data_IF_087866561362
#
_entry.id   IF_087866561362
#
_cell.length_a   1.000
_cell.length_b   1.000
_cell.length_c   1.000
_cell.angle_alpha   90.00
_cell.angle_beta   90.00
_cell.angle_gamma   90.00
#
_symmetry.space_group_name_H-M   'P 1'
#
loop_
_entity.id
_entity.type
_entity.pdbx_description
1 polymer ?
#
# COMPACT_ATOMS: atom_id res chain seq x y z
N UNK A 1 -25.22 -0.75 -80.55
CA UNK A 1 -24.70 -2.11 -80.72
C UNK A 1 -23.32 -2.19 -79.74
N UNK A 2 -23.92 -3.14 -79.19
CA UNK A 2 -22.13 -3.77 -78.44
C UNK A 2 -21.16 -3.48 -77.29
N UNK A 3 -21.61 -3.32 -75.94
CA UNK A 3 -21.28 -4.71 -75.17
C UNK A 3 -19.64 -5.04 -75.09
N UNK A 4 -19.18 -4.13 -73.90
CA UNK A 4 -18.17 -5.42 -73.32
C UNK A 4 -18.39 -5.18 -71.62
N UNK A 5 -18.58 -6.11 -70.58
CA UNK A 5 -18.18 -6.22 -69.30
C UNK A 5 -16.62 -6.49 -69.32
N UNK A 6 -16.25 -5.60 -68.11
CA UNK A 6 -14.65 -6.01 -67.75
C UNK A 6 -15.62 -6.14 -66.05
N UNK A 7 -15.42 -6.76 -65.50
CA UNK A 7 -15.26 -7.62 -64.28
C UNK A 7 -14.19 -7.05 -63.99
N UNK A 8 -13.65 -6.25 -62.80
CA UNK A 8 -12.37 -6.70 -62.19
C UNK A 8 -12.98 -7.00 -60.72
N UNK A 9 -12.03 -8.19 -60.77
CA UNK A 9 -11.32 -8.93 -59.61
C UNK A 9 -11.18 -7.92 -58.71
N UNK A 10 -11.42 -7.56 -57.58
CA UNK A 10 -10.85 -6.59 -56.71
C UNK A 10 -10.48 -8.25 -55.20
N UNK A 11 -9.10 -8.41 -54.94
CA UNK A 11 -8.82 -9.44 -54.06
C UNK A 11 -8.34 -8.63 -53.27
N UNK A 12 -9.75 -8.50 -51.81
CA UNK A 12 -9.43 -7.92 -50.73
C UNK A 12 -8.45 -9.01 -50.10
N UNK A 13 -7.35 -8.39 -49.94
CA UNK A 13 -6.08 -8.90 -49.07
C UNK A 13 -6.72 -8.29 -47.45
N UNK A 14 -7.51 -10.26 -46.61
CA UNK A 14 -7.68 -9.33 -45.57
C UNK A 14 -5.69 -9.60 -44.79
N UNK A 15 -5.20 -8.84 -44.09
CA UNK A 15 -4.41 -7.98 -43.39
C UNK A 15 -4.40 -9.34 -42.42
N UNK A 16 -4.12 -10.45 -41.37
CA UNK A 16 -4.20 -10.73 -40.20
C UNK A 16 -3.49 -10.15 -39.60
N UNK A 17 -3.76 -9.32 -38.71
CA UNK A 17 -3.22 -8.45 -37.72
C UNK A 17 -3.17 -9.74 -36.82
N UNK A 18 -1.83 -10.53 -36.71
CA UNK A 18 -1.71 -11.04 -35.54
C UNK A 18 -1.61 -10.00 -34.38
N UNK A 19 -2.25 -11.32 -33.62
CA UNK A 19 -3.13 -10.17 -32.04
C UNK A 19 -1.44 -10.52 -31.67
N UNK A 20 -0.78 -10.09 -30.48
CA UNK A 20 0.48 -10.24 -30.34
C UNK A 20 -0.31 -11.14 -28.70
N UNK A 21 0.41 -12.07 -28.19
CA UNK A 21 -0.27 -12.68 -27.11
C UNK A 21 -0.09 -12.16 -25.47
N UNK A 22 -1.15 -12.11 -25.01
CA UNK A 22 -1.07 -10.97 -23.81
C UNK A 22 0.12 -11.71 -22.72
N UNK A 23 0.96 -10.51 -22.23
CA UNK A 23 1.96 -11.30 -21.04
C UNK A 23 0.59 -12.03 -20.20
N UNK A 24 0.99 -13.08 -19.62
CA UNK A 24 0.80 -13.47 -18.20
C UNK A 24 1.04 -12.98 -17.17
N UNK A 25 0.09 -13.03 -15.80
CA UNK A 25 0.24 -12.50 -14.72
C UNK A 25 1.98 -12.71 -14.37
N UNK A 26 2.40 -13.73 -14.46
CA UNK A 26 3.64 -13.76 -14.01
C UNK A 26 4.67 -13.28 -14.45
N UNK A 27 4.90 -12.88 -15.84
CA UNK A 27 5.58 -12.13 -16.66
C UNK A 27 5.24 -10.56 -16.09
N UNK A 28 4.24 -10.05 -16.27
CA UNK A 28 3.86 -8.71 -15.33
C UNK A 28 4.50 -8.41 -14.21
N UNK A 29 4.36 -9.45 -13.08
CA UNK A 29 5.21 -9.33 -12.23
C UNK A 29 6.74 -9.54 -12.01
N UNK A 30 6.96 -10.48 -12.92
CA UNK A 30 8.73 -10.28 -13.01
C UNK A 30 9.00 -8.73 -13.58
N UNK A 31 9.08 -8.34 -14.63
CA UNK A 31 8.58 -7.39 -14.96
C UNK A 31 8.64 -6.28 -13.67
N UNK A 32 7.90 -5.80 -13.21
CA UNK A 32 7.46 -5.39 -12.09
C UNK A 32 9.14 -5.45 -11.31
N UNK A 33 9.01 -6.65 -10.74
CA UNK A 33 10.57 -6.91 -10.03
C UNK A 33 11.81 -6.13 -10.20
N UNK A 34 11.59 -6.38 -11.40
CA UNK A 34 13.16 -6.02 -12.11
C UNK A 34 12.93 -4.37 -12.54
N UNK A 35 11.68 -3.68 -12.92
CA UNK A 35 11.31 -2.36 -12.32
C UNK A 35 11.78 -2.00 -11.06
N UNK A 36 11.68 -2.14 -10.13
CA UNK A 36 11.58 -2.03 -8.85
C UNK A 36 13.55 -2.18 -8.20
N UNK A 37 13.92 -2.98 -8.80
CA UNK A 37 15.85 -3.54 -8.38
C UNK A 37 16.07 -2.78 -9.91
N UNK A 38 15.95 -2.48 -10.84
CA UNK A 38 16.41 -1.32 -11.49
C UNK A 38 16.33 0.02 -10.67
N UNK A 39 15.65 0.86 -10.14
CA UNK A 39 14.76 1.82 -9.59
C UNK A 39 15.96 1.92 -8.55
N UNK A 40 15.96 0.71 -7.40
CA UNK A 40 16.64 0.67 -6.31
C UNK A 40 18.44 0.83 -6.71
N UNK A 41 18.70 0.26 -7.85
CA UNK A 41 20.22 0.28 -8.01
C UNK A 41 20.68 1.70 -8.83
N UNK A 42 19.73 2.14 -9.20
CA UNK A 42 19.82 3.44 -9.96
C UNK A 42 19.77 4.49 -8.55
N UNK A 43 18.85 4.64 -7.87
CA UNK A 43 18.91 4.96 -7.05
C UNK A 43 20.09 5.15 -5.83
N UNK A 44 20.79 3.93 -5.69
CA UNK A 44 21.55 3.94 -4.69
C UNK A 44 22.85 4.07 -5.41
N UNK A 45 23.17 4.15 -6.57
CA UNK A 45 24.34 4.55 -7.62
C UNK A 45 24.50 6.02 -7.76
N UNK A 46 23.34 6.82 -7.48
CA UNK A 46 23.39 8.50 -7.69
C UNK A 46 23.74 8.92 -6.12
N UNK A 47 23.85 8.29 -5.20
CA UNK A 47 24.39 8.49 -4.11
C UNK A 47 25.81 8.43 -4.20
N UNK A 48 26.89 9.46 -3.17
CA UNK A 48 27.96 9.39 -2.65
C UNK A 48 28.16 8.11 -1.63
N UNK A 49 29.17 8.32 -1.61
CA UNK A 49 29.45 6.66 -1.01
C UNK A 49 29.02 6.73 0.74
N UNK A 50 29.09 8.09 1.37
CA UNK A 50 28.72 7.75 2.78
C UNK A 50 27.36 8.08 2.87
N UNK A 51 26.51 8.44 1.80
CA UNK A 51 25.28 8.81 1.84
C UNK A 51 24.82 7.26 1.62
N UNK A 52 25.07 6.82 1.25
CA UNK A 52 25.06 4.98 0.49
C UNK A 52 24.90 3.96 1.88
N UNK A 53 26.04 3.95 2.14
CA UNK A 53 26.72 3.67 3.59
C UNK A 53 25.22 3.92 4.63
N UNK A 54 24.43 5.00 4.61
CA UNK A 54 23.21 5.05 5.60
C UNK A 54 22.27 4.47 4.72
N UNK A 55 22.25 4.91 3.57
CA UNK A 55 20.57 4.16 2.85
C UNK A 55 20.53 2.62 2.60
N UNK A 56 21.92 1.92 2.97
CA UNK A 56 21.75 0.63 2.33
C UNK A 56 21.70 -0.08 3.97
N UNK A 57 20.79 -0.74 4.25
CA UNK A 57 21.09 -1.79 5.80
C UNK A 57 21.21 -3.30 5.32
N UNK A 58 21.72 -4.37 6.30
CA UNK A 58 21.78 -5.79 5.99
C UNK A 58 20.50 -6.46 5.87
N UNK A 59 20.13 -7.08 4.79
CA UNK A 59 18.50 -7.46 5.04
C UNK A 59 18.10 -8.46 6.37
N UNK A 60 18.71 -8.92 6.92
CA UNK A 60 19.24 -9.43 7.99
C UNK A 60 18.93 -8.58 9.48
N UNK A 61 18.80 -7.41 9.08
CA UNK A 61 19.03 -6.67 10.42
C UNK A 61 17.53 -6.10 10.90
N UNK A 62 17.46 -5.90 11.86
CA UNK A 62 15.96 -5.84 12.90
C UNK A 62 15.44 -4.57 12.60
N UNK A 63 16.06 -3.45 12.00
CA UNK A 63 15.45 -2.60 11.34
C UNK A 63 14.36 -2.75 10.38
N UNK A 64 14.96 -3.96 9.24
CA UNK A 64 13.90 -4.05 8.70
C UNK A 64 12.32 -4.55 8.79
N UNK A 65 12.18 -4.53 10.24
CA UNK A 65 10.81 -5.02 10.51
C UNK A 65 10.63 -3.84 11.44
N UNK A 66 11.26 -2.76 12.04
CA UNK A 66 11.03 -1.75 12.91
C UNK A 66 10.50 -0.14 12.18
N UNK A 67 9.05 -0.79 11.48
CA UNK A 67 8.49 0.65 11.22
C UNK A 67 8.18 1.66 11.92
N UNK A 68 7.86 2.79 11.61
CA UNK A 68 7.10 3.30 12.30
C UNK A 68 6.12 4.52 11.65
N UNK A 69 5.38 5.38 11.87
CA UNK A 69 4.80 6.76 11.63
C UNK A 69 4.75 7.80 12.05
N UNK A 70 5.45 7.78 13.73
CA UNK A 70 4.73 8.87 14.04
C UNK A 70 6.14 9.71 14.25
N UNK A 71 6.23 10.95 14.47
CA UNK A 71 7.35 12.27 14.45
C UNK A 71 9.12 11.25 15.10
N UNK A 72 9.80 11.04 14.51
CA UNK A 72 11.24 10.23 15.55
C UNK A 72 12.22 10.27 14.24
N UNK A 73 13.34 10.00 14.82
CA UNK A 73 14.72 10.09 14.13
C UNK A 73 14.70 8.58 13.55
N UNK A 74 14.96 8.16 12.07
CA UNK A 74 15.24 7.22 11.31
C UNK A 74 15.83 6.81 10.88
N UNK A 75 16.49 5.91 10.47
CA UNK A 75 17.82 5.01 9.63
C UNK A 75 16.88 5.37 8.27
N UNK A 76 18.39 4.98 7.27
CA UNK A 76 18.00 5.27 6.09
C UNK A 76 18.69 6.83 5.90
N UNK A 77 18.40 7.66 4.73
CA UNK A 77 18.95 8.64 3.88
C UNK A 77 17.36 9.48 4.05
N UNK A 78 17.64 10.40 4.48
CA UNK A 78 16.20 11.45 4.44
C UNK A 78 16.38 12.30 3.40
N UNK A 79 15.35 12.84 2.49
CA UNK A 79 15.14 13.32 1.10
C UNK A 79 16.19 15.03 1.59
N UNK A 80 16.01 15.87 2.46
CA UNK A 80 17.01 16.76 2.60
C UNK A 80 18.55 16.03 2.70
N UNK A 81 18.56 15.14 2.75
CA UNK A 81 20.20 14.28 2.76
C UNK A 81 20.62 14.24 1.45
N UNK A 82 19.64 14.03 0.37
CA UNK A 82 19.75 13.90 -0.64
C UNK A 82 20.83 14.33 -1.73
N UNK A 83 21.58 14.39 -1.96
CA UNK A 83 21.66 15.58 -3.90
C UNK A 83 20.46 15.12 -4.95
N UNK A 84 20.57 16.31 -5.65
CA UNK A 84 19.20 16.39 -6.86
C UNK A 84 19.25 14.87 -7.19
N UNK A 85 20.62 14.08 -8.25
CA UNK A 85 19.91 13.27 -8.56
C UNK A 85 19.39 11.98 -7.80
N UNK A 86 19.86 11.65 -6.60
CA UNK A 86 19.63 10.65 -6.14
C UNK A 86 17.83 11.04 -5.31
N UNK A 87 18.07 12.30 -5.39
CA UNK A 87 16.51 12.66 -5.24
C UNK A 87 15.32 12.03 -6.36
N UNK A 88 15.70 12.38 -7.32
CA UNK A 88 14.74 11.96 -8.44
C UNK A 88 14.60 10.43 -9.18
N UNK A 89 15.96 10.00 -8.65
CA UNK A 89 16.29 8.33 -8.54
C UNK A 89 15.25 7.41 -7.44
N UNK A 90 14.66 8.52 -5.95
CA UNK A 90 13.97 8.17 -5.00
C UNK A 90 12.75 7.94 -5.66
N UNK A 91 12.69 8.97 -6.48
CA UNK A 91 10.83 9.24 -7.05
C UNK A 91 10.95 8.16 -7.89
N UNK A 92 11.70 7.64 -8.90
CA UNK A 92 11.15 6.92 -9.51
C UNK A 92 11.29 5.71 -8.99
N UNK A 93 12.28 5.40 -7.93
CA UNK A 93 11.62 4.25 -7.02
C UNK A 93 10.13 4.02 -6.81
N UNK A 94 9.68 4.93 -6.31
CA UNK A 94 8.56 5.23 -5.75
C UNK A 94 7.71 4.99 -6.58
N UNK A 95 7.66 5.21 -7.70
CA UNK A 95 6.57 5.24 -9.06
C UNK A 95 6.76 3.81 -9.11
N UNK A 96 7.89 3.32 -9.70
CA UNK A 96 8.29 1.73 -9.80
C UNK A 96 7.84 1.00 -8.83
N UNK A 97 6.83 1.43 -7.82
CA UNK A 97 6.50 0.18 -6.75
C UNK A 97 4.94 0.80 -6.33
N UNK A 98 4.77 2.05 -6.80
CA UNK A 98 3.07 2.43 -6.33
C UNK A 98 2.44 2.77 -7.70
N UNK A 99 0.99 2.77 -8.02
CA UNK A 99 0.37 3.06 -8.93
C UNK A 99 0.53 4.44 -9.17
N UNK A 100 -0.13 5.22 -9.54
CA UNK A 100 -0.32 6.75 -9.91
C UNK A 100 -0.88 7.21 -9.31
N UNK A 101 -2.16 6.92 -8.04
CA UNK A 101 -2.68 6.72 -7.12
C UNK A 101 -1.92 6.65 -5.68
N UNK A 102 -1.57 5.82 -5.63
CA UNK A 102 -0.73 5.74 -4.53
C UNK A 102 0.43 6.61 -4.43
N UNK A 103 1.57 6.22 -5.92
CA UNK A 103 2.19 7.73 -5.69
C UNK A 103 1.51 9.14 -5.31
N UNK A 104 0.72 9.76 -6.19
CA UNK A 104 -0.41 10.47 -5.54
C UNK A 104 -0.84 10.79 -4.29
N UNK A 105 -1.21 9.87 -3.52
CA UNK A 105 -0.83 10.12 -2.06
C UNK A 105 0.03 10.07 -0.92
N UNK A 106 0.87 9.22 -1.10
CA UNK A 106 2.57 9.50 -0.62
C UNK A 106 2.93 10.87 -0.91
N UNK A 107 2.94 11.39 -1.96
CA UNK A 107 3.28 13.08 -1.77
C UNK A 107 2.43 13.97 -1.03
N UNK A 108 1.21 13.76 -1.10
CA UNK A 108 -0.04 14.46 -0.52
C UNK A 108 0.05 13.98 0.72
N UNK A 109 0.63 12.97 1.58
CA UNK A 109 0.80 12.96 3.08
C UNK A 109 2.43 13.93 3.15
N UNK A 110 3.01 13.31 2.28
CA UNK A 110 4.35 14.28 2.19
C UNK A 110 4.15 15.99 2.49
N UNK A 111 3.23 16.72 1.60
CA UNK A 111 3.25 17.64 1.26
C UNK A 111 1.98 18.43 3.09
N UNK A 112 0.93 17.65 3.26
CA UNK A 112 0.83 17.58 4.96
C UNK A 112 1.25 18.28 6.25
N UNK A 113 2.97 17.80 6.32
CA UNK A 113 3.61 18.32 6.96
C UNK A 113 3.74 20.26 6.60
N UNK A 114 3.34 20.35 5.55
CA UNK A 114 3.28 21.93 5.18
C UNK A 114 2.18 22.63 5.98
N UNK A 115 1.43 22.07 5.97
CA UNK A 115 -0.13 22.67 6.59
C UNK A 115 0.24 22.67 8.05
N UNK A 116 0.58 21.02 8.43
CA UNK A 116 0.83 21.10 9.85
C UNK A 116 1.84 21.62 10.62
N UNK A 117 2.99 22.07 10.14
CA UNK A 117 4.02 23.16 10.41
C UNK A 117 3.05 24.47 10.37
N UNK A 118 2.46 24.99 9.84
CA UNK A 118 1.23 26.10 9.95
C UNK A 118 0.41 26.15 10.86
N UNK A 119 -0.30 25.09 11.38
CA UNK A 119 -1.22 25.05 12.55
C UNK A 119 -1.13 24.19 14.01
N UNK A 120 0.32 24.63 13.51
CA UNK A 120 0.93 23.95 15.26
C UNK A 120 2.07 24.53 15.46
N UNK A 121 1.69 25.05 16.89
CA UNK A 121 2.19 26.65 17.26
C UNK A 121 3.56 25.91 18.01
N UNK A 122 3.39 24.99 18.39
CA UNK A 122 4.84 24.17 19.08
C UNK A 122 5.79 23.04 18.26
N UNK A 123 4.93 22.18 17.63
CA UNK A 123 5.71 21.46 17.21
C UNK A 123 5.62 21.60 15.46
N UNK A 124 5.54 22.81 15.07
CA UNK A 124 5.58 22.95 13.69
C UNK A 124 7.23 23.09 12.90
N UNK A 125 8.17 22.96 13.79
CA UNK A 125 9.26 22.59 13.77
C UNK A 125 9.84 21.54 13.69
N UNK A 126 9.20 20.54 14.16
CA UNK A 126 9.21 18.82 14.06
C UNK A 126 8.65 18.46 12.49
N UNK A 127 8.11 19.45 11.81
CA UNK A 127 6.77 19.17 10.66
C UNK A 127 7.70 19.40 9.52
N UNK A 128 8.81 18.43 9.13
CA UNK A 128 9.44 18.92 7.89
C UNK A 128 9.25 17.58 6.70
N UNK A 129 9.03 18.14 5.36
CA UNK A 129 8.41 17.03 4.43
C UNK A 129 10.05 16.42 3.84
N UNK A 130 10.56 17.01 4.07
CA UNK A 130 12.15 16.53 3.39
C UNK A 130 12.81 15.36 4.60
N UNK A 131 11.95 15.40 5.78
CA UNK A 131 12.53 14.60 6.75
C UNK A 131 11.68 12.77 6.77
N UNK A 132 11.49 12.40 5.13
CA UNK A 132 11.62 10.89 4.74
C UNK A 132 12.26 10.45 4.32
N UNK A 133 12.69 9.05 5.04
CA UNK A 133 13.89 8.26 4.69
C UNK A 133 13.64 7.41 3.44
N UNK A 134 14.40 7.11 3.06
CA UNK A 134 14.66 5.64 1.90
C UNK A 134 15.84 5.09 2.96
N UNK A 135 14.96 3.68 3.17
CA UNK A 135 15.95 2.31 3.20
C UNK A 135 16.05 1.53 2.60
N UNK A 136 17.56 0.85 1.97
CA UNK A 136 17.70 -0.13 1.39
C UNK A 136 18.05 -1.44 2.12
N UNK A 137 17.14 -2.51 2.27
CA UNK A 137 17.75 -3.79 2.62
C UNK A 137 18.41 -4.68 2.43
N UNK A 138 19.78 -4.93 2.20
CA UNK A 138 20.00 -6.07 0.94
C UNK A 138 20.83 -5.32 -0.18
N UNK A 139 20.97 -6.37 -1.41
CA UNK A 139 21.48 -6.04 -2.31
C UNK A 139 20.26 -6.04 -3.37
N UNK A 140 19.84 -5.13 -3.97
CA UNK A 140 18.87 -5.26 -5.37
C UNK A 140 19.05 -5.48 -6.43
N UNK A 141 20.98 -5.47 -6.81
CA UNK A 141 21.51 -6.06 -7.68
C UNK A 141 21.70 -7.58 -7.82
N UNK A 142 21.55 -8.23 -6.68
CA UNK A 142 22.05 -9.65 -6.26
C UNK A 142 21.18 -10.26 -7.04
N UNK A 143 21.10 -11.06 -8.17
CA UNK A 143 20.58 -12.29 -8.20
C UNK A 143 20.03 -13.60 -7.78
N UNK A 144 18.87 -13.61 -7.03
CA UNK A 144 19.20 -14.92 -6.07
C UNK A 144 18.50 -14.67 -4.34
N UNK A 145 19.45 -13.41 -4.29
CA UNK A 145 18.97 -12.90 -3.11
C UNK A 145 17.54 -12.46 -2.58
N UNK A 146 16.90 -12.34 -1.50
CA UNK A 146 15.97 -11.56 -1.18
C UNK A 146 16.88 -10.12 -0.90
N UNK A 147 15.62 -9.19 -0.83
CA UNK A 147 16.00 -7.76 -0.58
C UNK A 147 14.81 -6.95 -0.61
N UNK A 148 14.92 -5.71 0.09
CA UNK A 148 13.52 -4.84 -0.18
C UNK A 148 13.93 -3.53 0.30
N UNK A 149 13.36 -2.73 0.99
CA UNK A 149 13.24 -1.06 0.61
C UNK A 149 11.86 -0.48 1.51
N UNK A 150 12.23 0.58 2.23
CA UNK A 150 11.02 1.26 3.09
C UNK A 150 11.15 2.78 2.75
N UNK A 151 10.18 3.34 2.33
CA UNK A 151 9.92 4.59 2.39
C UNK A 151 9.53 4.88 3.66
N UNK A 152 9.50 6.11 4.77
CA UNK A 152 9.43 6.01 5.90
C UNK A 152 9.35 7.61 6.26
N UNK A 153 8.33 8.25 7.02
CA UNK A 153 8.56 9.47 7.51
C UNK A 153 7.03 9.77 8.08
N UNK A 154 6.60 10.61 8.91
CA UNK A 154 5.42 11.06 9.56
C UNK A 154 4.42 11.33 8.82
N UNK A 155 3.29 10.07 9.34
CA UNK A 155 1.89 9.13 8.63
C UNK A 155 2.34 8.60 7.51
N UNK A 156 3.71 8.34 6.94
CA UNK A 156 3.67 7.54 5.60
C UNK A 156 5.08 5.85 6.26
N UNK A 157 4.45 5.11 6.19
CA UNK A 157 5.69 3.76 6.50
C UNK A 157 5.22 2.45 4.97
N UNK A 158 6.02 2.81 4.12
CA UNK A 158 5.76 2.23 3.14
C UNK A 158 7.23 0.68 2.67
N UNK A 159 6.50 -0.54 3.00
CA UNK A 159 7.82 -1.41 3.10
C UNK A 159 7.54 -2.49 1.63
N UNK A 160 8.12 -2.35 1.09
CA UNK A 160 8.51 -3.73 -0.08
C UNK A 160 9.41 -4.67 0.83
N UNK A 161 9.22 -6.05 0.33
CA UNK A 161 10.25 -7.14 0.33
C UNK A 161 9.69 -7.91 -0.85
N UNK A 162 11.04 -8.39 -1.88
CA UNK A 162 11.28 -8.58 -2.31
C UNK A 162 11.84 -10.26 -2.57
N UNK A 163 11.27 -11.36 -3.08
CA UNK A 163 11.65 -12.58 -3.07
C UNK A 163 12.04 -13.06 -4.08
N UNK A 164 12.73 -14.01 -4.37
CA UNK A 164 13.49 -14.55 -6.03
C UNK A 164 12.01 -15.33 -5.91
N UNK A 165 11.72 -15.48 -7.54
CA UNK A 165 10.62 -16.31 -7.81
C UNK A 165 9.41 -15.97 -6.91
N UNK A 166 9.25 -15.22 -6.23
CA UNK A 166 7.76 -15.04 -5.09
C UNK A 166 7.12 -13.69 -5.47
N UNK A 167 5.85 -13.71 -5.29
CA UNK A 167 5.01 -12.16 -5.57
C UNK A 167 5.70 -11.25 -4.54
N UNK A 168 5.47 -9.98 -4.88
CA UNK A 168 6.08 -8.83 -3.80
C UNK A 168 5.14 -8.53 -2.62
N UNK A 169 6.22 -8.34 -1.37
CA UNK A 169 5.20 -8.37 0.04
C UNK A 169 5.17 -7.18 0.20
N UNK A 170 4.34 -6.35 0.06
CA UNK A 170 4.02 -4.95 0.62
C UNK A 170 3.14 -4.23 1.95
N UNK A 171 3.37 -5.18 2.76
CA UNK A 171 2.80 -5.12 4.03
C UNK A 171 3.78 -5.32 5.23
N UNK A 172 3.82 -4.40 6.12
CA UNK A 172 2.66 -3.23 6.98
C UNK A 172 2.44 -2.37 5.60
N UNK A 173 1.81 -1.41 5.39
CA UNK A 173 1.51 -0.21 4.35
C UNK A 173 0.79 0.68 4.97
N UNK A 174 1.42 1.59 5.20
CA UNK A 174 0.71 2.67 6.30
C UNK A 174 0.33 3.83 5.64
N UNK A 175 -0.55 4.83 5.62
CA UNK A 175 -0.75 6.08 5.35
C UNK A 175 -1.72 6.66 6.33
N UNK A 176 -0.94 7.72 6.78
CA UNK A 176 -1.88 8.60 7.52
C UNK A 176 -2.57 10.18 6.65
N UNK A 177 -3.42 11.21 7.43
CA UNK A 177 -3.96 12.46 7.02
C UNK A 177 -3.77 12.99 7.84
N UNK A 178 -2.97 13.94 8.44
CA UNK A 178 -3.45 15.45 9.40
C UNK A 178 -2.81 16.75 8.51
N UNK A 179 -4.21 17.31 8.93
CA UNK A 179 -5.16 17.04 8.81
C UNK A 179 -5.77 16.35 7.83
N UNK A 180 -6.81 15.53 8.11
CA UNK A 180 -7.81 14.43 6.93
C UNK A 180 -8.61 15.42 6.05
N UNK A 181 -8.79 16.29 6.30
CA UNK A 181 -9.42 17.73 4.95
C UNK A 181 -8.74 18.77 5.69
N UNK A 182 -8.01 19.51 4.68
CA UNK A 182 -7.22 20.64 4.77
C UNK A 182 -8.14 21.97 4.36
N UNK A 183 -8.89 22.68 5.87
CA UNK A 183 -9.73 23.30 5.88
C UNK A 183 -9.70 24.89 5.23
N UNK A 184 -8.40 25.07 4.86
CA UNK A 184 -7.88 26.59 4.89
C UNK A 184 -6.18 26.68 4.15
N UNK A 185 -6.04 27.55 3.41
CA UNK A 185 -4.71 27.96 2.84
C UNK A 185 -4.93 26.75 1.30
N UNK A 186 -3.61 27.22 0.72
CA UNK A 186 -3.67 26.72 -0.57
C UNK A 186 -4.04 25.18 -0.84
N UNK A 187 -4.02 24.55 0.04
CA UNK A 187 -4.66 22.91 -0.33
C UNK A 187 -5.92 22.43 0.30
N UNK A 188 -7.02 23.76 0.58
CA UNK A 188 -8.29 23.57 0.79
C UNK A 188 -8.95 23.22 0.26
N UNK A 189 -9.72 21.74 0.94
CA UNK A 189 -10.62 20.80 -0.06
C UNK A 189 -10.09 19.54 -0.16
N UNK A 190 -8.18 19.24 0.43
CA UNK A 190 -7.00 18.69 0.11
C UNK A 190 -8.18 17.33 1.47
N UNK A 191 -8.37 16.20 0.82
CA UNK A 191 -8.43 15.07 1.42
C UNK A 191 -7.91 13.89 0.88
N UNK A 192 -7.03 13.64 1.67
CA UNK A 192 -5.50 12.76 0.92
C UNK A 192 -6.34 11.21 0.90
N UNK A 193 -7.06 10.59 2.20
CA UNK A 193 -7.93 9.20 2.05
C UNK A 193 -9.27 9.44 2.04
N UNK A 194 -9.86 10.07 1.49
CA UNK A 194 -10.71 10.47 1.47
C UNK A 194 -12.05 9.52 0.82
N UNK A 195 -11.65 8.14 -0.53
CA UNK A 195 -12.19 7.21 -0.70
C UNK A 195 -11.65 6.04 0.60
N UNK A 196 -11.01 5.56 0.92
CA UNK A 196 -10.81 4.79 2.20
C UNK A 196 -12.04 5.65 3.87
N UNK A 197 -12.21 6.80 3.80
CA UNK A 197 -13.23 7.01 4.80
C UNK A 197 -14.44 7.02 4.00
N UNK A 198 -14.89 7.29 2.80
CA UNK A 198 -15.94 7.61 2.53
C UNK A 198 -16.62 5.73 1.91
N UNK A 199 -15.63 5.39 1.32
CA UNK A 199 -16.45 3.48 1.65
C UNK A 199 -16.52 3.16 2.70
N UNK A 200 -15.44 3.34 3.35
CA UNK A 200 -16.26 2.77 5.21
C UNK A 200 -17.39 3.27 5.49
N UNK A 201 -17.86 4.10 5.66
CA UNK A 201 -18.56 4.97 5.93
C UNK A 201 -20.14 4.45 5.17
N UNK A 202 -20.35 4.48 3.94
CA UNK A 202 -20.97 3.71 2.80
C UNK A 202 -21.45 2.60 3.56
N UNK A 203 -20.44 1.56 3.43
CA UNK A 203 -20.72 0.66 3.81
C UNK A 203 -21.71 0.50 4.92
N UNK A 204 -20.86 0.58 6.04
CA UNK A 204 -21.14 0.83 7.52
C UNK A 204 -22.90 1.26 7.31
N UNK A 205 -23.11 2.61 6.89
CA UNK A 205 -24.54 3.06 6.59
C UNK A 205 -24.89 2.19 5.56
N UNK A 206 -25.03 1.47 4.91
CA UNK A 206 -25.63 0.71 3.72
C UNK A 206 -25.84 -0.78 5.16
N UNK A 207 -26.05 -1.10 6.27
CA UNK A 207 -26.03 -1.78 6.96
C UNK A 207 -27.82 -2.11 7.56
N UNK A 208 -28.39 -2.83 7.60
CA UNK A 208 -29.75 -2.78 8.21
C UNK A 208 -29.10 -2.90 10.13
N UNK A 209 -30.62 -2.97 10.60
CA UNK A 209 -30.20 -2.63 12.30
C UNK A 209 -29.45 -4.16 12.72
N UNK A 210 -29.61 -5.06 12.31
CA UNK A 210 -29.77 -6.36 12.74
C UNK A 210 -28.07 -6.86 12.43
N UNK A 211 -27.30 -6.16 11.12
CA UNK A 211 -25.77 -6.21 10.78
C UNK A 211 -25.52 -5.08 11.29
N UNK A 212 -26.31 -3.99 11.74
CA UNK A 212 -25.13 -3.15 12.99
C UNK A 212 -25.26 -3.03 13.75
N UNK A 213 -25.96 -4.25 14.34
CA UNK A 213 -25.48 -4.61 15.79
C UNK A 213 -24.34 -5.90 16.17
N UNK A 214 -24.14 -6.08 15.03
CA UNK A 214 -23.10 -7.28 15.19
C UNK A 214 -21.75 -6.33 14.45
N UNK A 215 -21.67 -5.87 13.50
CA UNK A 215 -20.97 -4.71 12.72
C UNK A 215 -19.81 -4.00 14.13
N UNK A 216 -20.61 -3.30 14.74
CA UNK A 216 -20.51 -2.50 16.06
C UNK A 216 -19.92 -3.07 16.87
N UNK A 217 -18.21 -2.79 17.42
CA UNK A 217 -17.55 -3.58 18.26
C UNK A 217 -17.67 -2.97 19.44
N UNK A 218 -17.26 -1.34 19.32
CA UNK A 218 -17.49 -0.51 20.19
C UNK A 218 -18.31 0.93 20.07
N UNK A 219 -19.35 1.24 21.16
CA UNK A 219 -19.96 2.45 21.06
C UNK A 219 -19.09 3.69 20.40
N UNK A 220 -17.82 3.94 21.48
CA UNK A 220 -16.39 5.07 20.87
C UNK A 220 -15.42 4.62 19.86
N UNK A 221 -14.78 5.28 19.18
CA UNK A 221 -13.52 4.67 18.60
C UNK A 221 -12.45 4.84 19.61
N UNK A 222 -11.68 3.43 19.03
CA UNK A 222 -10.71 3.13 19.47
C UNK A 222 -9.50 3.86 19.73
N UNK A 223 -9.51 4.79 19.28
CA UNK A 223 -8.24 6.49 19.19
C UNK A 223 -7.32 6.12 18.53
N UNK A 224 -7.16 4.85 17.94
CA UNK A 224 -5.94 4.64 17.08
C UNK A 224 -6.26 3.36 16.28
N UNK A 225 -5.39 3.21 15.47
CA UNK A 225 -5.02 1.47 14.79
C UNK A 225 -4.70 0.90 16.09
N UNK A 226 -4.98 -0.82 16.33
CA UNK A 226 -4.72 -1.57 16.76
C UNK A 226 -3.53 -2.43 16.74
N UNK A 227 -3.25 -2.63 15.55
CA UNK A 227 -1.92 -3.24 14.76
C UNK A 227 -0.77 -2.37 14.50
N UNK A 228 -0.55 -1.20 15.60
CA UNK A 228 0.93 -0.39 15.08
C UNK A 228 1.91 -1.33 14.97
N UNK A 229 2.72 -0.63 14.78
CA UNK A 229 4.17 -1.11 14.87
C UNK A 229 4.69 -1.93 16.56
N UNK A 230 5.26 -2.96 16.15
CA UNK A 230 4.90 -4.04 17.19
C UNK A 230 4.50 -4.89 17.78
N UNK A 231 3.25 -4.63 17.10
CA UNK A 231 1.82 -5.06 17.49
C UNK A 231 1.29 -5.81 16.25
N UNK A 232 1.40 -5.97 15.70
CA UNK A 232 0.92 -6.88 14.23
C UNK A 232 0.01 -7.54 14.34
N UNK A 233 0.62 -8.24 15.41
CA UNK A 233 -0.43 -9.58 15.52
C UNK A 233 -1.20 -9.63 16.90
N UNK A 234 -1.38 -8.11 17.43
CA UNK A 234 -2.42 -8.07 18.10
C UNK A 234 -4.24 -8.28 17.89
N UNK A 235 -4.42 -8.35 16.41
CA UNK A 235 -5.29 -8.61 16.52
C UNK A 235 -5.28 -10.32 15.81
N UNK A 236 -5.46 -11.38 16.58
CA UNK A 236 -5.56 -12.36 16.34
C UNK A 236 -7.22 -13.43 15.75
N UNK A 237 -7.82 -12.45 16.47
CA UNK A 237 -9.24 -12.88 16.45
C UNK A 237 -10.36 -11.77 15.39
N UNK A 238 -10.92 -12.48 14.34
CA UNK A 238 -11.90 -11.39 13.79
C UNK A 238 -12.74 -11.23 14.51
N UNK A 239 -13.90 -9.67 14.42
CA UNK A 239 -14.53 -9.59 14.83
C UNK A 239 -15.61 -8.66 13.99
N UNK A 240 -16.76 -7.93 14.60
CA UNK A 240 -17.43 -7.76 13.64
C UNK A 240 -18.28 -8.66 12.69
N UNK A 241 -19.02 -8.55 11.64
CA UNK A 241 -20.11 -9.03 10.79
C UNK A 241 -19.33 -9.40 9.25
N UNK A 242 -19.25 -11.07 9.40
CA UNK A 242 -18.87 -11.72 8.27
C UNK A 242 -19.53 -11.36 6.79
N UNK A 243 -18.74 -11.53 5.83
CA UNK A 243 -19.05 -11.07 4.59
C UNK A 243 -20.12 -11.99 3.99
N UNK A 244 -20.35 -13.33 4.54
CA UNK A 244 -21.37 -14.32 4.82
C UNK A 244 -22.53 -13.52 4.18
N UNK A 245 -22.96 -12.72 4.92
CA UNK A 245 -23.83 -12.11 6.17
C UNK A 245 -24.19 -11.00 5.24
N UNK A 246 -23.62 -10.26 4.33
CA UNK A 246 -23.95 -9.39 3.54
C UNK A 246 -24.81 -9.34 2.32
N UNK A 247 -25.36 -8.49 1.95
CA UNK A 247 -26.17 -8.44 0.56
C UNK A 247 -25.26 -8.31 -0.37
N UNK A 248 -25.11 -8.69 -1.73
CA UNK A 248 -24.46 -8.63 -2.65
C UNK A 248 -24.03 -7.70 -2.95
N UNK A 249 -24.81 -6.28 -3.06
CA UNK A 249 -24.12 -4.82 -2.98
C UNK A 249 -23.18 -4.38 -1.78
N UNK A 250 -23.85 -4.73 -0.64
CA UNK A 250 -22.81 -4.47 0.45
C UNK A 250 -21.47 -5.25 0.28
N UNK A 251 -21.43 -6.48 -0.35
CA UNK A 251 -19.94 -7.18 -0.46
C UNK A 251 -19.27 -6.74 -1.31
N UNK A 252 -19.75 -5.93 -2.30
CA UNK A 252 -19.19 -5.49 -3.50
C UNK A 252 -18.57 -4.52 -2.97
N UNK A 253 -19.42 -3.29 -2.29
CA UNK A 253 -18.71 -2.22 -1.55
C UNK A 253 -17.73 -2.86 -0.76
N UNK A 254 -17.42 -3.89 0.02
CA UNK A 254 -16.68 -4.18 1.23
C UNK A 254 -15.22 -4.42 0.13
N UNK A 255 -15.51 -5.09 -0.63
CA UNK A 255 -14.47 -5.68 -1.91
C UNK A 255 -13.92 -3.85 -2.63
N UNK A 256 -14.88 -3.43 -3.23
CA UNK A 256 -14.07 -1.96 -3.47
C UNK A 256 -13.22 -1.31 -2.32
N UNK A 257 -13.82 -1.07 -1.33
CA UNK A 257 -12.69 -0.77 -0.12
C UNK A 257 -11.62 -1.33 0.50
N UNK A 258 -11.33 -3.17 0.16
CA UNK A 258 -10.40 -3.42 0.40
C UNK A 258 -9.48 -3.38 -1.08
N UNK A 259 -10.13 -3.12 -2.63
CA UNK A 259 -9.07 -3.05 -3.42
C UNK A 259 -8.49 -1.38 -3.28
N UNK A 260 -9.34 -0.62 -2.70
CA UNK A 260 -9.10 1.40 -2.70
C UNK A 260 -7.34 0.99 -1.92
N UNK A 261 -6.84 -0.01 -0.89
CA UNK A 261 -6.11 -0.18 -0.78
C UNK A 261 -5.19 -1.16 -0.83
N UNK A 262 -5.14 -2.23 -1.93
CA UNK A 262 -4.52 -2.99 -2.97
C UNK A 262 -4.07 -1.92 -3.56
N UNK A 263 -4.71 -1.32 -4.31
CA UNK A 263 -4.51 -0.52 -5.59
C UNK A 263 -3.82 0.48 -5.32
N UNK A 264 -2.90 0.80 -4.44
CA UNK A 264 -1.80 1.94 -4.00
C UNK A 264 -0.52 1.40 -4.52
N UNK A 265 -0.74 0.14 -4.59
CA UNK A 265 0.68 -0.37 -5.00
C UNK A 265 0.38 -0.55 -7.10
N UNK A 266 1.49 -1.05 -7.48
CA UNK A 266 1.50 -0.89 -8.75
C UNK A 266 0.50 -2.10 -9.55
N UNK A 267 -0.17 -1.91 -10.52
CA UNK A 267 -1.09 -2.70 -11.18
C UNK A 267 -0.85 -4.51 -10.70
N UNK A 268 0.18 -4.90 -11.09
CA UNK A 268 0.62 -6.07 -11.33
C UNK A 268 0.59 -6.87 -9.57
N UNK A 269 1.30 -5.74 -8.55
CA UNK A 269 0.94 -6.50 -7.30
C UNK A 269 -0.17 -6.22 -6.88
N UNK A 270 -0.44 -5.57 -6.79
CA UNK A 270 -2.16 -5.05 -6.48
C UNK A 270 -3.07 -6.60 -6.83
N UNK A 271 -3.26 -6.81 -8.38
CA UNK A 271 -4.10 -8.04 -8.66
C UNK A 271 -3.43 -9.45 -8.24
N UNK A 272 -2.14 -9.41 -7.73
CA UNK A 272 -1.62 -10.76 -7.35
C UNK A 272 -2.17 -10.32 -5.82
N UNK A 273 -2.23 -9.38 -4.52
CA UNK A 273 -2.85 -9.31 -3.36
C UNK A 273 -4.35 -9.67 -3.53
N UNK A 274 -4.89 -8.74 -4.72
CA UNK A 274 -6.18 -9.04 -4.25
C UNK A 274 -7.01 -10.48 -5.25
N UNK A 275 -6.15 -11.33 -6.17
CA UNK A 275 -6.18 -12.47 -6.44
C UNK A 275 -6.17 -13.45 -4.60
N UNK A 276 -4.94 -13.26 -4.01
CA UNK A 276 -4.83 -14.19 -2.97
C UNK A 276 -6.15 -13.77 -1.70
N UNK A 277 -6.63 -12.17 -1.69
CA UNK A 277 -7.80 -12.43 -0.77
C UNK A 277 -8.88 -13.18 -1.19
N UNK A 278 -9.51 -13.15 -2.63
CA UNK A 278 -10.44 -13.69 -3.17
C UNK A 278 -10.22 -15.19 -3.07
N UNK A 279 -9.13 -15.85 -3.47
CA UNK A 279 -8.85 -17.34 -3.31
C UNK A 279 -8.88 -17.82 -2.08
N UNK A 280 -8.44 -16.43 -0.69
CA UNK A 280 -8.54 -16.73 0.95
C UNK A 280 -10.24 -16.66 1.29
N UNK A 281 -11.19 -16.59 0.24
CA UNK A 281 -13.06 -16.77 0.80
C UNK A 281 -13.22 -15.17 0.67
N UNK A 282 -13.82 -14.60 0.48
CA UNK A 282 -14.61 -13.54 0.27
C UNK A 282 -15.41 -13.49 1.49
N UNK A 283 -16.25 -14.52 1.78
CA UNK A 283 -17.69 -14.88 3.14
C UNK A 283 -16.48 -14.67 3.99
N UNK A 284 -14.88 -14.96 3.92
CA UNK A 284 -14.19 -15.05 5.80
C UNK A 284 -14.37 -13.93 5.98
N UNK A 285 -14.27 -12.68 5.27
CA UNK A 285 -13.81 -11.31 5.50
C UNK A 285 -14.62 -10.96 6.32
N UNK A 286 -14.42 -10.37 7.46
CA UNK A 286 -15.03 -9.58 8.63
C UNK A 286 -15.08 -7.78 8.38
N UNK A 287 -16.16 -7.68 8.45
CA UNK A 287 -15.93 -5.81 8.88
C UNK A 287 -16.23 -5.01 9.89
N UNK A 288 -15.81 -4.50 10.70
CA UNK A 288 -16.13 -4.31 12.36
C UNK A 288 -16.08 -2.67 12.28
N UNK A 289 -16.80 -1.76 13.02
CA UNK A 289 -16.68 -0.48 12.83
C UNK A 289 -17.08 -0.08 14.86
N UNK A 290 -16.11 1.04 15.05
CA UNK A 290 -16.39 1.47 16.37
C UNK A 290 -16.50 3.28 16.60
N UNK A 291 -17.39 3.64 17.00
CA UNK A 291 -17.83 5.18 17.17
C UNK A 291 -19.19 5.09 16.10
N UNK A 292 -19.41 6.27 16.33
CA UNK A 292 -21.17 6.77 15.63
C UNK A 292 -20.91 6.40 13.98
N UNK A 293 -21.80 5.91 13.33
CA UNK A 293 -21.80 5.92 12.06
C UNK A 293 -22.16 7.64 10.63
N UNK A 294 -22.09 8.31 11.78
CA UNK A 294 -22.47 9.56 11.03
C UNK A 294 -21.32 10.13 11.03
N UNK A 295 -21.25 11.11 9.83
CA UNK A 295 -20.04 12.20 9.34
C UNK A 295 -19.87 13.14 10.49
N UNK A 296 -18.16 13.42 10.61
CA UNK A 296 -17.76 14.37 11.78
C UNK A 296 -17.67 14.13 12.93
N UNK A 297 -17.78 12.47 13.55
CA UNK A 297 -17.41 11.77 14.64
C UNK A 297 -16.46 10.95 14.54
N UNK A 298 -15.91 10.68 15.18
CA UNK A 298 -14.58 9.81 15.72
C UNK A 298 -15.13 8.70 15.49
N UNK A 299 -14.05 7.92 14.25
CA UNK A 299 -14.76 6.26 14.35
C UNK A 299 -13.32 5.62 13.62
N UNK A 300 -13.32 4.21 14.00
CA UNK A 300 -12.59 3.35 13.49
C UNK A 300 -13.38 2.43 13.12
N UNK A 301 -12.68 1.70 11.43
CA UNK A 301 -13.10 0.69 10.99
C UNK A 301 -11.95 -0.56 10.77
N UNK A 302 -12.35 -2.35 10.51
CA UNK A 302 -11.62 -3.09 10.57
C UNK A 302 -12.30 -3.81 9.54
N UNK A 303 -11.04 -4.12 8.98
CA UNK A 303 -11.50 -5.39 7.40
C UNK A 303 -10.37 -6.63 7.70
N UNK A 304 -11.19 -7.41 8.38
CA UNK A 304 -9.83 -8.75 8.67
C UNK A 304 -10.36 -9.89 8.03
N UNK A 305 -9.83 -10.61 6.83
CA UNK A 305 -9.60 -11.70 6.61
C UNK A 305 -7.92 -12.90 6.51
N UNK A 306 -8.66 -14.11 5.77
CA UNK A 306 -7.14 -15.06 6.23
C UNK A 306 -5.75 -14.20 5.52
N UNK A 307 -6.10 -13.37 4.43
CA UNK A 307 -4.76 -12.58 3.90
C UNK A 307 -4.77 -11.03 3.90
N UNK A 308 -5.63 -10.42 4.19
CA UNK A 308 -5.72 -9.20 4.18
C UNK A 308 -6.35 -8.45 5.94
N UNK A 309 -6.08 -7.89 7.07
CA UNK A 309 -6.26 -7.04 7.66
C UNK A 309 -6.00 -5.35 7.76
N UNK A 310 -6.77 -5.02 7.27
CA UNK A 310 -7.42 -3.16 7.26
C UNK A 310 -7.52 -2.78 8.86
N UNK A 311 -6.93 -1.85 9.25
CA UNK A 311 -7.29 -1.02 10.08
C UNK A 311 -7.75 0.76 9.51
N UNK A 312 -8.47 1.39 10.01
CA UNK A 312 -8.78 2.90 9.37
C UNK A 312 -9.20 3.39 10.86
N UNK A 313 -8.66 4.56 11.47
CA UNK A 313 -9.15 5.24 12.44
C UNK A 313 -8.67 6.49 11.99
N UNK A 314 -9.64 7.57 12.27
CA UNK A 314 -9.98 9.10 12.17
C UNK A 314 -10.68 9.51 13.74
N UNK A 315 -9.81 9.45 14.92
CA UNK A 315 -10.13 9.78 16.05
C UNK A 315 -9.73 11.00 16.53
N UNK A 316 -8.91 11.23 16.26
CA UNK A 316 -7.87 12.74 16.70
C UNK A 316 -8.34 13.98 15.61
N UNK A 317 -8.26 14.88 16.87
CA UNK A 317 -8.42 16.53 16.07
C UNK A 317 -9.99 16.89 15.67
N UNK A 318 -10.90 16.45 16.35
CA UNK A 318 -12.05 16.32 16.18
C UNK A 318 -12.50 15.56 14.83
N UNK A 319 -11.94 14.07 14.80
CA UNK A 319 -11.89 13.51 13.68
C UNK A 319 -11.24 13.81 12.71
N UNK A 320 -10.43 14.88 12.39
CA UNK A 320 -9.79 15.11 11.44
C UNK A 320 -8.19 15.03 10.95
N UNK A 321 -7.92 13.26 11.87
CA UNK A 321 -6.31 12.75 11.69
C UNK A 321 -6.53 11.33 11.81
N UNK A 322 -6.09 11.20 10.23
CA UNK A 322 -6.26 9.48 10.12
C UNK A 322 -5.34 8.92 9.90
N UNK A 323 -5.64 7.56 10.51
CA UNK A 323 -4.69 6.84 10.74
C UNK A 323 -4.89 5.27 9.86
N UNK A 324 -4.32 4.92 9.15
CA UNK A 324 -4.80 3.54 8.06
C UNK A 324 -3.53 2.68 7.71
N UNK A 325 -3.92 1.40 8.06
CA UNK A 325 -2.74 0.00 7.84
C UNK A 325 -3.60 -0.79 7.26
N UNK A 326 -2.53 -1.04 6.35
CA UNK A 326 -2.75 -2.93 5.51
C UNK A 326 -1.64 -3.62 5.67
N UNK A 327 -2.03 -4.87 6.37
CA UNK A 327 -1.57 -5.99 6.60
C UNK A 327 -1.56 -7.27 5.65
N UNK A 328 -0.71 -8.15 5.46
CA UNK A 328 -1.01 -9.48 5.10
C UNK A 328 -0.69 -10.05 6.52
N UNK A 329 -1.98 -10.52 7.13
CA UNK A 329 -1.43 -11.35 8.16
C UNK A 329 -0.86 -12.67 8.15
N UNK A 330 -0.33 -13.51 6.97
CA UNK A 330 0.29 -14.42 6.86
C UNK A 330 2.16 -13.95 6.24
N UNK A 331 1.94 -12.95 6.13
CA UNK A 331 3.26 -12.41 4.82
C UNK A 331 3.72 -11.27 5.63
N UNK A 332 3.31 -10.43 6.75
CA UNK A 332 4.20 -9.16 7.11
C UNK A 332 5.44 -9.21 7.11
N UNK A 333 6.35 -8.26 6.08
CA UNK A 333 7.23 -7.92 5.98
C UNK A 333 7.81 -9.38 5.44
N UNK A 334 7.00 -10.12 4.34
CA UNK A 334 7.55 -11.12 3.65
C UNK A 334 7.78 -12.53 3.96
N UNK A 335 7.44 -12.93 5.88
CA UNK A 335 7.38 -13.87 6.50
C UNK A 335 7.28 -15.15 5.91
N UNK A 336 6.02 -15.03 5.47
CA UNK A 336 5.94 -16.47 4.71
C UNK A 336 6.63 -16.72 3.16
N UNK A 337 7.04 -15.93 2.88
CA UNK A 337 7.80 -16.21 1.12
C UNK A 337 9.06 -16.76 1.72
N UNK A 338 9.67 -15.39 3.02
CA UNK A 338 10.89 -15.95 3.12
C UNK A 338 11.30 -17.41 3.79
N UNK A 339 10.53 -18.11 4.48
CA UNK A 339 10.74 -19.12 5.39
C UNK A 339 10.21 -20.14 3.87
N UNK A 340 9.56 -20.27 2.80
CA UNK A 340 9.36 -20.69 2.23
C UNK A 340 10.51 -20.93 1.27
N UNK A 341 11.25 -19.96 0.83
CA UNK A 341 12.68 -19.48 -0.34
C UNK A 341 13.93 -20.51 1.09
N UNK A 342 13.99 -20.29 2.06
CA UNK A 342 15.31 -20.71 3.00
C UNK A 342 14.49 -22.45 2.99
N UNK A 343 13.74 -22.62 3.08
CA UNK A 343 13.65 -23.88 3.13
C UNK A 343 14.10 -25.29 2.23
N UNK A 344 13.26 -24.25 0.74
CA UNK A 344 13.89 -25.43 -0.73
C UNK A 344 15.34 -24.62 -0.41
N UNK A 345 16.35 -23.59 -0.32
CA UNK A 345 17.61 -23.39 -0.45
C UNK A 345 18.39 -24.77 0.60
N UNK A 346 17.52 -25.23 1.57
CA UNK A 346 18.42 -26.42 2.65
C UNK A 346 18.43 -28.00 1.73
N UNK A 347 17.35 -27.78 1.25
CA UNK A 347 17.03 -29.22 0.37
C UNK A 347 17.95 -29.50 -1.17
N UNK A 348 18.40 -28.06 -1.41
CA UNK A 348 19.58 -28.60 -2.43
C UNK A 348 20.68 -28.88 -2.12
N UNK A 349 21.24 -28.88 -0.56
CA UNK A 349 22.68 -29.04 0.18
C UNK A 349 22.36 -30.35 0.24
N UNK A 350 21.35 -30.97 0.41
CA UNK A 350 21.27 -32.32 0.69
C UNK A 350 21.05 -33.84 0.15
N UNK A 351 21.37 -32.97 -1.28
CA UNK A 351 20.85 -34.27 -2.46
C UNK A 351 22.03 -34.47 -3.18
#
# INVERSE_FOLDING_TARGET
>A
MISRRRLLHGATAMAAAAALPRPTLAQVTDAGRAAMAGAATAFLGALPEAARRRAVIAFGDKERVNWHYVPRGREGLPFKAMPAPARAAAQELMKASLSEVGYAKAINVIRLETVLRQLETFGGLMRDPENYSVSVFGAPDSPGAPWGWRLEGHHLSLNFTLVPGKPVAVTPAFFGANPAEVRSGPLKGLRTLAREQDLGRALAQGMDASQRRRMIIAAQSLGDIVSGPGREESLAAQAGLPASDLAPAQRDLLMQLVEEYARNMRPEVAEEHLRRIREGGIERIYFAWAGPIDPGHAHYYRIHGPSVLIEFDNSQNDANHIHSVWHDPRNVFGADLLRAHYERGHRHHHA
#
